data_IF_027293794348
#
_entry.id   IF_027293794348
#
_cell.length_a   1.000
_cell.length_b   1.000
_cell.length_c   1.000
_cell.angle_alpha   90.00
_cell.angle_beta   90.00
_cell.angle_gamma   90.00
#
_symmetry.space_group_name_H-M   'P 1'
#
loop_
_entity.id
_entity.type
_entity.pdbx_description
1 polymer ?
#
# COMPACT_ATOMS: atom_id res chain seq x y z
N UNK A 1 1.61 -12.43 16.92
CA UNK A 1 1.32 -13.78 16.46
C UNK A 1 2.75 -14.56 16.36
N UNK A 2 2.64 -15.81 16.81
CA UNK A 2 4.00 -16.93 16.37
C UNK A 2 3.28 -17.61 15.21
N UNK A 3 4.30 -17.67 14.54
CA UNK A 3 4.51 -18.14 13.06
C UNK A 3 3.72 -20.06 13.86
N UNK A 4 3.46 -20.66 13.86
CA UNK A 4 3.33 -22.12 14.06
C UNK A 4 3.97 -23.13 13.50
N UNK A 5 3.86 -22.67 12.19
CA UNK A 5 5.11 -23.76 11.55
C UNK A 5 6.50 -23.57 11.55
N UNK A 6 6.96 -24.43 11.86
CA UNK A 6 8.19 -24.73 12.34
C UNK A 6 9.06 -25.84 11.01
N UNK A 7 8.07 -25.61 9.33
CA UNK A 7 8.17 -26.39 8.37
C UNK A 7 8.94 -25.08 7.26
N UNK A 8 8.71 -24.05 7.50
CA UNK A 8 8.82 -23.08 6.45
C UNK A 8 9.42 -21.89 7.54
N UNK A 9 11.14 -21.66 7.58
CA UNK A 9 11.74 -21.00 8.20
C UNK A 9 11.30 -19.66 7.67
N UNK A 10 10.25 -18.85 7.26
CA UNK A 10 10.15 -17.49 6.81
C UNK A 10 9.34 -16.61 8.42
N UNK A 11 9.88 -15.75 8.22
CA UNK A 11 9.72 -14.38 9.69
C UNK A 11 7.84 -14.46 9.27
N UNK A 12 7.06 -14.06 10.97
CA UNK A 12 5.88 -14.19 10.79
C UNK A 12 5.56 -12.60 10.50
N UNK A 13 4.77 -12.52 9.54
CA UNK A 13 4.06 -11.17 8.93
C UNK A 13 2.82 -11.00 9.26
N UNK A 14 2.75 -10.04 9.72
CA UNK A 14 1.00 -9.44 9.90
C UNK A 14 0.88 -8.02 9.00
N UNK A 15 -0.25 -8.62 8.18
CA UNK A 15 -0.59 -7.40 7.34
C UNK A 15 -1.86 -6.77 7.81
N UNK A 16 -1.48 -5.42 7.90
CA UNK A 16 -2.76 -3.90 8.14
C UNK A 16 -3.94 -4.86 7.68
N UNK A 17 -4.92 -4.31 8.16
CA UNK A 17 -6.48 -4.77 7.11
C UNK A 17 -6.92 -3.09 6.04
N UNK A 18 -6.32 -2.52 6.35
CA UNK A 18 -6.69 -0.95 6.11
C UNK A 18 -5.35 -0.94 4.72
N UNK A 19 -6.07 -0.26 3.71
CA UNK A 19 -5.07 0.18 2.84
C UNK A 19 -4.75 1.82 2.52
N UNK A 20 -3.49 1.96 2.39
CA UNK A 20 -2.49 3.11 2.59
C UNK A 20 -1.78 3.54 1.05
N UNK A 21 -2.30 4.99 0.45
CA UNK A 21 -1.07 5.04 -0.34
C UNK A 21 0.17 5.98 -0.08
N UNK A 22 1.07 4.99 -0.52
CA UNK A 22 2.12 5.22 -0.03
C UNK A 22 3.07 6.79 -1.17
N UNK A 23 2.27 6.87 -2.36
CA UNK A 23 2.50 7.79 -2.99
C UNK A 23 1.81 9.05 -2.27
N UNK A 24 1.61 9.43 -1.65
CA UNK A 24 0.85 10.65 -0.79
C UNK A 24 1.89 10.63 0.87
N UNK A 25 2.35 11.74 1.43
CA UNK A 25 2.73 11.75 2.51
C UNK A 25 1.69 11.70 3.25
N UNK A 26 2.83 10.99 4.25
CA UNK A 26 2.33 10.23 5.53
C UNK A 26 2.70 10.04 7.13
N UNK A 27 2.76 9.59 7.93
CA UNK A 27 3.23 9.37 8.46
C UNK A 27 2.64 8.21 9.46
N UNK A 28 3.29 7.26 10.82
CA UNK A 28 2.76 6.69 12.10
C UNK A 28 4.09 6.48 12.44
N UNK A 29 3.64 6.37 14.31
CA UNK A 29 4.58 6.25 15.55
C UNK A 29 4.16 4.82 15.81
N UNK A 30 5.30 4.16 16.40
CA UNK A 30 5.34 3.18 16.99
C UNK A 30 5.79 2.98 18.62
N UNK A 31 5.63 2.45 19.16
CA UNK A 31 6.28 2.19 20.40
C UNK A 31 6.48 0.50 20.47
N UNK A 32 7.40 0.39 20.56
CA UNK A 32 8.19 -1.07 20.36
C UNK A 32 9.19 -1.41 21.67
N UNK A 33 8.57 -2.87 22.25
CA UNK A 33 9.42 -3.00 23.23
C UNK A 33 10.12 -5.24 22.66
N UNK A 34 11.12 -5.51 22.42
CA UNK A 34 11.38 -6.87 22.54
C UNK A 34 12.04 -7.60 24.03
N UNK A 35 11.62 -8.56 23.95
CA UNK A 35 12.13 -9.38 25.02
C UNK A 35 13.33 -9.76 25.02
N UNK A 36 13.98 -9.53 23.76
CA UNK A 36 15.49 -10.08 23.24
C UNK A 36 15.52 -9.07 22.89
N UNK A 37 17.43 -9.16 22.78
CA UNK A 37 18.28 -8.17 22.25
C UNK A 37 18.13 -8.09 21.11
N UNK A 38 18.37 -7.31 20.06
CA UNK A 38 17.99 -6.92 18.86
C UNK A 38 19.25 -7.68 17.66
N UNK A 39 20.43 -8.67 18.07
CA UNK A 39 21.30 -9.27 17.93
C UNK A 39 20.44 -10.60 17.08
N UNK A 40 19.39 -11.21 18.06
CA UNK A 40 18.97 -12.20 17.77
C UNK A 40 17.70 -12.05 16.84
N UNK A 41 17.49 -11.14 16.22
CA UNK A 41 16.13 -10.54 16.44
C UNK A 41 15.90 -9.78 15.11
N UNK A 42 15.46 -10.04 13.95
CA UNK A 42 15.03 -9.07 12.43
C UNK A 42 13.68 -8.75 13.06
N UNK A 43 13.32 -7.41 13.24
CA UNK A 43 11.87 -6.93 13.77
C UNK A 43 12.02 -5.30 12.63
N UNK A 44 10.36 -5.80 12.19
CA UNK A 44 10.28 -3.92 11.35
C UNK A 44 9.20 -3.65 10.28
N UNK A 45 9.13 -2.91 10.00
CA UNK A 45 7.47 -2.82 8.91
C UNK A 45 7.96 -2.83 7.85
N UNK A 46 6.82 -3.37 7.27
CA UNK A 46 6.93 -2.64 5.27
C UNK A 46 5.78 -1.79 4.86
N UNK A 47 6.34 -0.76 4.40
CA UNK A 47 5.70 -0.38 3.68
C UNK A 47 5.28 -0.56 1.99
N UNK A 48 4.32 -0.75 1.57
CA UNK A 48 4.11 -1.25 0.31
C UNK A 48 3.71 -2.81 0.32
N UNK A 49 3.53 -3.37 1.56
CA UNK A 49 3.94 -5.31 0.96
C UNK A 49 3.16 -5.60 0.08
N UNK A 50 3.62 -6.72 -0.29
CA UNK A 50 3.20 -7.57 -1.27
C UNK A 50 3.51 -9.22 -0.91
N UNK A 51 2.68 -9.89 -1.14
CA UNK A 51 2.99 -11.55 -0.56
C UNK A 51 3.93 -11.58 -2.10
N UNK A 52 5.03 -13.28 -1.82
CA UNK A 52 5.44 -13.73 -0.15
C UNK A 52 6.57 -12.53 0.21
N UNK A 53 6.59 -10.86 -0.42
CA UNK A 53 7.77 -10.74 0.94
C UNK A 53 8.44 -9.37 0.05
N UNK A 54 7.69 -8.69 -0.61
CA UNK A 54 8.30 -7.60 -1.82
C UNK A 54 7.95 -6.43 -0.58
N UNK A 55 7.94 -5.38 -0.79
CA UNK A 55 8.07 -3.63 -0.17
C UNK A 55 9.13 -3.27 0.16
N UNK A 56 9.06 -1.99 0.76
CA UNK A 56 9.94 -1.26 1.60
C UNK A 56 10.61 -1.79 3.15
N UNK A 57 10.89 -2.60 3.60
CA UNK A 57 11.38 -2.46 4.37
C UNK A 57 12.28 -1.98 5.22
N UNK A 58 11.73 -1.41 6.80
CA UNK A 58 12.00 -0.43 7.62
C UNK A 58 12.03 -0.89 8.82
N UNK A 59 13.24 -1.48 9.53
CA UNK A 59 13.75 -2.16 10.97
C UNK A 59 15.24 -2.25 11.36
N UNK A 60 15.34 -3.20 12.05
CA UNK A 60 16.44 -3.61 12.66
C UNK A 60 17.08 -5.19 12.51
N UNK A 61 18.39 -5.25 12.66
CA UNK A 61 18.53 -6.80 12.74
C UNK A 61 19.81 -6.79 13.63
N UNK A 62 20.71 -7.72 13.99
CA UNK A 62 22.04 -7.70 14.73
C UNK A 62 22.88 -6.13 14.37
N UNK A 63 22.74 -6.02 13.99
CA UNK A 63 23.98 -4.50 13.10
C UNK A 63 23.07 -3.81 13.21
N UNK A 64 21.95 -3.62 13.86
CA UNK A 64 21.03 -1.93 14.46
C UNK A 64 20.20 -2.04 13.28
N UNK A 65 19.38 -0.60 13.28
CA UNK A 65 18.44 0.13 12.22
C UNK A 65 18.82 0.05 10.72
N UNK A 66 17.75 -0.45 9.80
CA UNK A 66 18.25 -0.48 8.48
C UNK A 66 17.07 -0.38 7.79
N UNK A 67 17.10 -0.25 6.23
CA UNK A 67 16.11 -0.28 5.69
C UNK A 67 16.55 -1.22 4.05
N UNK A 68 15.79 -1.91 3.71
CA UNK A 68 15.80 -3.19 2.64
C UNK A 68 14.64 -2.66 1.91
N UNK A 69 15.23 -2.69 0.26
CA UNK A 69 13.96 -2.50 -0.81
C UNK A 69 14.35 -4.06 -1.72
N UNK A 70 12.90 -4.76 -1.08
CA UNK A 70 12.26 -6.30 -1.44
C UNK A 70 11.47 -6.17 -2.80
N UNK A 71 12.41 -6.53 -3.95
CA UNK A 71 11.61 -6.53 -5.54
C UNK A 71 10.78 -7.65 -5.45
N UNK A 72 10.68 -8.81 -5.18
CA UNK A 72 10.16 -9.98 -5.55
C UNK A 72 11.23 -10.95 -5.69
N UNK A 73 11.06 -12.31 -4.75
CA UNK A 73 11.80 -13.55 -5.10
C UNK A 73 13.35 -13.66 -4.92
N UNK A 74 13.54 -12.12 -4.45
CA UNK A 74 15.25 -12.03 -4.06
C UNK A 74 15.28 -10.55 -3.22
N UNK A 75 16.87 -10.27 -2.94
CA UNK A 75 17.41 -8.88 -2.57
C UNK A 75 17.23 -7.99 -3.20
N UNK A 76 16.73 -6.75 -2.54
CA UNK A 76 16.80 -5.37 -3.43
C UNK A 76 18.08 -4.50 -2.74
N UNK A 77 18.14 -3.55 -2.80
CA UNK A 77 19.19 -2.22 -2.25
C UNK A 77 18.91 -2.38 -0.50
N UNK A 78 20.33 -2.41 0.35
CA UNK A 78 20.21 -2.73 1.36
C UNK A 78 20.83 -1.18 1.88
N UNK A 79 20.25 -0.41 3.11
CA UNK A 79 21.42 0.74 3.45
C UNK A 79 22.45 0.28 4.14
N UNK A 80 23.98 0.70 3.76
CA UNK A 80 24.82 0.88 4.00
C UNK A 80 25.75 2.06 4.93
N UNK A 81 24.71 2.48 5.39
CA UNK A 81 25.36 3.72 6.01
C UNK A 81 25.95 3.07 7.81
N UNK A 82 25.96 4.06 8.34
CA UNK A 82 25.80 3.69 9.91
C UNK A 82 24.47 3.58 10.21
N UNK A 83 24.61 2.69 11.17
CA UNK A 83 23.10 1.94 12.00
C UNK A 83 23.29 2.30 13.20
N UNK A 84 22.06 3.12 13.48
CA UNK A 84 21.70 3.18 15.09
C UNK A 84 21.24 1.61 16.06
N UNK A 85 22.01 1.69 17.33
CA UNK A 85 22.18 0.19 17.65
C UNK A 85 20.21 -0.35 17.43
N UNK A 86 20.53 -1.36 17.43
CA UNK A 86 19.13 -2.61 17.47
C UNK A 86 18.54 -2.36 18.99
N UNK A 87 17.33 -2.42 19.35
CA UNK A 87 17.10 -2.35 20.86
C UNK A 87 17.50 -3.25 21.85
N UNK A 88 18.40 -2.93 23.01
CA UNK A 88 18.33 -3.92 24.39
C UNK A 88 16.83 -4.68 24.58
N UNK A 89 17.40 -5.88 25.44
CA UNK A 89 16.16 -6.70 25.72
C UNK A 89 15.20 -5.71 26.88
N UNK A 90 13.96 -5.58 26.78
CA UNK A 90 13.32 -5.23 27.19
C UNK A 90 13.84 -3.62 27.52
N UNK A 91 14.06 -2.91 26.49
CA UNK A 91 14.23 -1.34 26.77
C UNK A 91 12.80 -1.34 25.11
N UNK A 92 12.48 0.21 25.37
CA UNK A 92 11.42 0.66 25.11
C UNK A 92 12.15 1.71 24.10
N UNK A 93 11.28 2.09 22.82
CA UNK A 93 12.01 2.69 21.79
C UNK A 93 10.60 3.19 21.29
N UNK A 94 10.83 4.83 21.17
CA UNK A 94 9.90 5.33 20.21
C UNK A 94 10.64 5.77 18.70
N UNK A 95 9.42 4.72 18.18
CA UNK A 95 9.93 5.20 16.27
C UNK A 95 8.72 5.89 15.65
N UNK A 96 9.42 6.80 14.88
CA UNK A 96 8.41 6.96 13.38
C UNK A 96 9.00 6.88 12.45
N UNK A 97 8.07 6.37 11.41
CA UNK A 97 8.54 6.22 9.89
C UNK A 97 7.33 7.33 9.19
N UNK A 98 8.10 8.38 8.54
CA UNK A 98 7.53 8.81 7.99
C UNK A 98 7.91 9.18 6.32
N UNK A 99 6.94 9.13 4.90
CA UNK A 99 7.20 9.19 3.61
C UNK A 99 6.35 10.52 2.74
N UNK A 100 7.29 11.30 1.42
CA UNK A 100 6.97 11.85 1.08
C UNK A 100 6.17 11.70 0.10
N UNK A 101 5.93 12.51 -0.74
CA UNK A 101 4.84 12.17 -2.24
C UNK A 101 6.30 12.18 -3.10
N UNK A 102 7.29 12.69 -3.29
CA UNK A 102 8.00 12.17 -3.44
C UNK A 102 8.80 10.59 -3.71
N UNK A 103 8.30 9.79 -2.70
CA UNK A 103 8.71 8.43 -2.20
C UNK A 103 10.11 8.58 -1.59
N UNK A 104 10.18 8.86 -0.85
CA UNK A 104 11.50 9.13 0.53
C UNK A 104 10.46 8.92 1.88
N UNK A 105 11.42 7.77 1.90
CA UNK A 105 10.93 7.53 3.97
C UNK A 105 12.08 8.11 4.65
N UNK A 106 11.76 8.45 5.77
CA UNK A 106 12.25 8.66 7.19
C UNK A 106 12.47 7.98 8.21
N UNK A 107 13.27 7.16 9.14
CA UNK A 107 13.09 6.75 10.01
C UNK A 107 13.51 7.64 11.20
N UNK A 108 13.02 7.71 12.26
CA UNK A 108 13.49 8.44 12.92
C UNK A 108 13.25 7.28 14.47
N UNK A 109 14.42 7.11 15.32
CA UNK A 109 14.03 5.89 16.56
C UNK A 109 14.62 7.18 17.95
N UNK A 110 14.24 7.24 18.79
CA UNK A 110 13.76 8.29 19.84
C UNK A 110 14.12 9.67 19.54
N UNK A 111 13.33 10.19 18.93
CA UNK A 111 13.89 11.45 18.22
C UNK A 111 14.84 11.89 17.35
N UNK A 112 15.56 10.40 17.23
CA UNK A 112 17.31 10.76 16.40
C UNK A 112 16.94 9.97 15.33
N UNK A 113 17.51 10.49 13.81
CA UNK A 113 17.15 10.24 12.59
C UNK A 113 17.95 9.36 12.21
N UNK A 114 17.86 8.35 11.94
CA UNK A 114 18.03 6.57 11.73
C UNK A 114 19.08 7.13 10.09
N UNK A 115 17.86 7.57 9.12
CA UNK A 115 18.18 7.30 7.80
C UNK A 115 16.78 7.99 6.85
N UNK A 116 17.36 7.91 5.60
CA UNK A 116 16.06 8.43 4.51
C UNK A 116 16.69 7.20 3.60
N UNK A 117 15.37 6.79 3.02
CA UNK A 117 15.69 5.81 1.61
C UNK A 117 14.22 6.58 0.50
N UNK A 118 15.05 6.39 -0.33
CA UNK A 118 14.41 6.56 -1.87
C UNK A 118 13.77 5.66 -2.36
N UNK A 119 12.25 5.22 -2.09
CA UNK A 119 11.82 4.11 -3.18
C UNK A 119 11.43 4.18 -4.16
N UNK A 120 11.49 5.53 -4.66
CA UNK A 120 11.31 5.79 -6.30
C UNK A 120 10.67 5.37 -7.16
N UNK A 121 11.83 4.31 -7.23
CA UNK A 121 12.16 2.98 -8.14
C UNK A 121 11.21 1.83 -8.11
N UNK A 122 10.58 1.57 -6.76
CA UNK A 122 9.91 0.48 -6.07
C UNK A 122 8.52 0.81 -7.07
N UNK A 123 8.38 0.12 -8.19
CA UNK A 123 7.45 0.09 -9.01
C UNK A 123 6.21 -1.12 -8.54
N UNK A 124 6.46 -1.82 -7.44
CA UNK A 124 5.32 -3.06 -7.70
C UNK A 124 4.83 -3.32 -5.58
N UNK A 125 5.18 -1.65 -5.07
CA UNK A 125 4.38 -1.62 -4.02
C UNK A 125 2.88 -1.94 -4.41
N UNK A 126 2.29 -2.65 -2.93
CA UNK A 126 0.93 -2.18 -2.72
C UNK A 126 0.38 -1.52 -1.69
N UNK A 127 -0.36 -1.23 -1.29
CA UNK A 127 -1.16 -0.54 -0.51
C UNK A 127 -1.33 -0.59 1.08
N UNK A 128 -0.14 -2.01 0.65
CA UNK A 128 -0.76 -2.75 2.47
C UNK A 128 0.91 -2.40 3.07
N UNK A 129 0.72 -2.01 4.57
CA UNK A 129 1.42 -1.67 5.81
C UNK A 129 1.41 -3.13 6.72
N UNK A 130 2.77 -4.16 6.72
CA UNK A 130 3.00 -4.97 6.92
C UNK A 130 3.59 -5.14 8.19
N UNK A 131 3.59 -5.90 9.25
CA UNK A 131 4.99 -5.83 10.67
C UNK A 131 5.51 -7.36 10.44
N UNK A 132 6.77 -7.31 10.43
CA UNK A 132 7.41 -8.81 9.86
C UNK A 132 7.90 -8.78 11.44
N UNK A 133 7.76 -10.05 12.00
CA UNK A 133 8.73 -10.40 13.62
C UNK A 133 9.33 -11.73 12.93
N UNK A 134 10.50 -11.38 13.26
CA UNK A 134 11.64 -12.75 12.84
C UNK A 134 12.88 -12.46 11.81
N UNK A 135 13.89 -13.42 11.72
CA UNK A 135 14.37 -14.03 10.58
C UNK A 135 14.39 -15.21 10.18
N UNK A 136 14.93 -15.97 9.37
CA UNK A 136 15.02 -16.80 8.56
C UNK A 136 16.27 -17.92 9.53
N UNK A 137 15.15 -18.57 10.34
CA UNK A 137 15.15 -19.31 11.34
C UNK A 137 14.97 -19.15 12.72
N UNK A 138 14.69 -17.49 12.92
CA UNK A 138 14.46 -17.50 14.19
C UNK A 138 12.78 -16.73 14.66
N UNK A 139 12.44 -16.98 15.65
CA UNK A 139 11.00 -16.47 15.98
C UNK A 139 11.44 -15.45 16.94
N UNK A 140 10.84 -14.38 16.60
CA UNK A 140 10.85 -13.09 17.64
C UNK A 140 9.31 -12.63 17.83
N UNK A 141 9.87 -12.36 19.43
CA UNK A 141 8.92 -12.44 20.27
C UNK A 141 8.81 -10.74 20.56
N UNK A 142 8.65 -10.09 19.93
CA UNK A 142 7.81 -8.50 20.44
C UNK A 142 6.69 -8.20 20.84
N UNK A 143 7.19 -7.79 22.41
CA UNK A 143 6.07 -7.85 23.25
C UNK A 143 4.77 -7.25 23.08
N UNK A 144 5.10 -5.74 22.72
CA UNK A 144 4.39 -4.63 22.64
C UNK A 144 4.55 -3.98 21.36
N UNK A 145 4.09 -3.67 20.41
CA UNK A 145 3.81 -2.88 19.10
C UNK A 145 2.50 -1.46 19.39
N UNK A 146 2.88 -0.63 19.89
CA UNK A 146 1.90 0.74 19.60
C UNK A 146 2.10 1.35 18.72
N UNK A 147 0.82 1.14 17.68
CA UNK A 147 1.02 2.16 16.47
C UNK A 147 -0.06 3.40 16.79
N UNK A 148 0.30 4.35 16.79
CA UNK A 148 -0.10 6.00 16.25
C UNK A 148 -0.06 6.44 15.42
N UNK A 149 -1.03 7.64 15.32
CA UNK A 149 -1.16 8.17 14.13
C UNK A 149 -1.06 7.83 13.12
N UNK A 150 -1.82 6.97 12.68
CA UNK A 150 -2.20 6.32 11.05
C UNK A 150 -2.60 7.39 10.48
N UNK A 151 -1.85 7.98 9.17
CA UNK A 151 -2.15 8.12 8.06
C UNK A 151 -3.87 8.23 7.84
N UNK A 152 -4.70 8.92 7.86
CA UNK A 152 -6.36 8.74 7.07
C UNK A 152 -6.21 8.55 5.89
N UNK A 153 -6.75 7.14 5.80
CA UNK A 153 -6.84 6.87 4.30
C UNK A 153 -8.01 7.86 3.67
N UNK A 154 -7.77 8.63 3.14
CA UNK A 154 -8.81 9.41 1.94
C UNK A 154 -9.37 8.22 1.30
N UNK A 155 -10.08 7.79 1.50
CA UNK A 155 -10.94 6.46 0.30
C UNK A 155 -11.19 7.99 -1.17
N UNK A 156 -10.61 7.52 -2.18
CA UNK A 156 -10.86 8.05 -3.22
C UNK A 156 -13.04 8.47 -3.02
N UNK A 157 -13.18 9.65 -3.44
CA UNK A 157 -14.25 9.75 -3.42
C UNK A 157 -14.87 9.17 -4.71
N UNK A 158 -15.68 8.36 -4.55
CA UNK A 158 -16.59 7.74 -5.19
C UNK A 158 -17.63 8.64 -5.88
N UNK A 159 -17.95 8.43 -7.12
CA UNK A 159 -18.99 9.69 -7.49
C UNK A 159 -19.96 8.16 -8.43
N UNK A 160 -21.55 9.01 -8.75
CA UNK A 160 -22.30 8.45 -9.82
C UNK A 160 -21.64 9.28 -11.38
N UNK A 161 -21.42 8.38 -12.18
CA UNK A 161 -21.32 8.86 -13.89
C UNK A 161 -22.66 8.49 -14.17
N UNK A 162 -23.17 9.54 -14.96
CA UNK A 162 -24.39 9.22 -15.43
C UNK A 162 -24.73 10.13 -16.85
N UNK A 163 -25.56 9.75 -17.78
CA UNK A 163 -26.19 10.51 -19.06
C UNK A 163 -27.22 9.56 -19.66
N UNK A 164 -27.15 10.48 -20.96
CA UNK A 164 -28.33 9.83 -22.18
C UNK A 164 -27.75 10.11 -23.54
N UNK A 165 -28.23 8.85 -24.05
CA UNK A 165 -27.93 8.67 -25.40
C UNK A 165 -29.32 8.94 -26.23
N UNK A 166 -28.25 9.86 -27.20
CA UNK A 166 -29.34 9.79 -27.90
C UNK A 166 -29.39 10.36 -29.74
N UNK A 167 -29.97 10.13 -30.67
CA UNK A 167 -29.68 10.10 -31.80
C UNK A 167 -29.46 11.83 -32.65
N UNK A 168 -28.90 11.93 -33.43
CA UNK A 168 -29.01 13.06 -34.09
C UNK A 168 -29.96 14.00 -34.03
N UNK A 169 -31.35 13.82 -33.87
CA UNK A 169 -32.54 14.45 -33.97
C UNK A 169 -32.90 14.69 -32.74
N UNK A 170 -31.82 14.19 -31.28
CA UNK A 170 -32.41 14.05 -29.98
C UNK A 170 -33.45 12.75 -29.74
N UNK A 171 -33.89 12.11 -30.16
CA UNK A 171 -34.52 10.94 -29.84
C UNK A 171 -33.68 9.81 -28.48
N UNK A 172 -34.18 10.03 -28.06
CA UNK A 172 -33.31 8.43 -26.92
C UNK A 172 -33.67 7.33 -27.41
N UNK A 173 -32.10 6.64 -27.10
CA UNK A 173 -31.83 5.58 -28.10
C UNK A 173 -31.73 4.40 -26.63
N UNK A 174 -33.11 3.38 -26.97
CA UNK A 174 -33.14 2.41 -26.00
C UNK A 174 -32.20 0.98 -26.03
N UNK A 175 -31.42 0.65 -25.11
CA UNK A 175 -31.06 -1.05 -25.43
C UNK A 175 -29.05 -0.44 -25.89
N UNK A 176 -28.67 0.86 -26.29
CA UNK A 176 -27.31 1.09 -26.01
C UNK A 176 -26.54 0.47 -25.06
N UNK A 177 -25.61 -0.19 -25.73
CA UNK A 177 -24.11 -0.63 -24.67
C UNK A 177 -23.40 0.56 -23.90
N UNK A 178 -23.17 1.12 -22.87
CA UNK A 178 -22.35 2.27 -22.77
C UNK A 178 -21.16 1.06 -21.35
N UNK A 179 -20.02 1.76 -22.16
CA UNK A 179 -18.86 1.10 -21.83
C UNK A 179 -18.08 2.31 -20.97
N UNK A 180 -18.41 1.81 -19.52
CA UNK A 180 -17.03 2.72 -19.07
C UNK A 180 -16.14 2.03 -18.09
N UNK A 181 -14.66 2.13 -18.64
CA UNK A 181 -13.57 1.03 -18.37
C UNK A 181 -13.67 -0.90 -18.45
N UNK A 182 -14.32 -1.27 -17.79
CA UNK A 182 -14.29 -2.59 -17.34
C UNK A 182 -15.70 -2.67 -17.37
N UNK A 183 -16.57 -1.67 -16.61
CA UNK A 183 -18.12 -2.17 -16.58
C UNK A 183 -19.18 -1.65 -17.91
N UNK A 184 -20.30 -2.44 -17.63
CA UNK A 184 -21.00 -1.78 -18.99
C UNK A 184 -22.09 -2.14 -18.45
N UNK A 185 -23.23 -1.12 -18.91
CA UNK A 185 -24.65 -1.02 -19.08
C UNK A 185 -25.13 -0.61 -20.03
N UNK A 186 -26.94 -0.68 -19.85
CA UNK A 186 -27.68 -0.74 -21.12
C UNK A 186 -28.47 0.28 -20.80
N UNK A 187 -28.47 1.18 -21.76
CA UNK A 187 -29.68 2.36 -21.75
C UNK A 187 -30.85 2.33 -21.64
N UNK A 188 -32.23 2.76 -20.76
CA UNK A 188 -32.91 2.83 -20.78
C UNK A 188 -33.80 2.96 -22.06
N UNK A 189 -35.38 3.25 -21.68
CA UNK A 189 -36.22 4.06 -23.22
C UNK A 189 -36.63 4.80 -22.87
N UNK A 190 -35.67 5.65 -21.89
CA UNK A 190 -35.59 7.03 -22.06
C UNK A 190 -34.13 7.14 -22.54
N UNK A 191 -33.14 6.45 -23.05
CA UNK A 191 -31.91 6.65 -23.11
C UNK A 191 -31.04 6.57 -22.12
N UNK A 192 -31.27 6.22 -20.85
CA UNK A 192 -30.89 7.17 -19.77
C UNK A 192 -29.61 6.00 -19.25
N UNK A 193 -28.66 6.17 -18.73
CA UNK A 193 -27.84 5.39 -17.74
C UNK A 193 -26.98 5.71 -16.90
N UNK A 194 -26.85 4.95 -16.07
CA UNK A 194 -25.71 5.05 -14.74
C UNK A 194 -24.44 4.06 -14.23
N UNK A 195 -23.41 4.70 -14.13
CA UNK A 195 -22.75 4.00 -12.95
C UNK A 195 -22.13 4.39 -11.41
N UNK A 196 -22.41 3.20 -10.68
CA UNK A 196 -22.38 3.97 -9.27
C UNK A 196 -20.74 3.43 -9.12
N UNK A 197 -20.24 3.94 -7.96
CA UNK A 197 -19.21 4.37 -7.31
C UNK A 197 -18.02 4.01 -8.35
N UNK A 198 -17.53 4.98 -8.90
CA UNK A 198 -16.69 5.36 -9.90
C UNK A 198 -15.94 6.42 -9.07
N UNK A 199 -14.59 5.81 -9.19
CA UNK A 199 -13.41 6.53 -8.72
C UNK A 199 -13.09 7.67 -9.23
N UNK A 200 -12.34 9.03 -8.79
CA UNK A 200 -11.72 9.88 -9.48
C UNK A 200 -10.58 9.67 -10.23
N UNK A 201 -10.47 10.14 -11.31
CA UNK A 201 -9.86 9.48 -12.51
C UNK A 201 -10.15 10.03 -13.80
N UNK A 202 -9.21 9.80 -15.01
CA UNK A 202 -9.20 9.59 -16.42
C UNK A 202 -9.93 8.57 -16.54
N UNK A 203 -11.29 8.04 -17.46
CA UNK A 203 -12.26 7.20 -17.59
C UNK A 203 -12.41 7.12 -18.84
N UNK A 204 -12.40 5.82 -19.89
CA UNK A 204 -12.70 5.56 -20.60
C UNK A 204 -13.88 5.44 -21.29
N UNK A 205 -14.64 6.36 -22.23
CA UNK A 205 -16.56 5.76 -21.88
C UNK A 205 -17.03 5.34 -23.65
N UNK A 206 -17.03 4.58 -23.95
CA UNK A 206 -17.73 3.74 -25.15
C UNK A 206 -19.02 3.73 -25.69
N UNK A 207 -19.66 3.89 -26.03
CA UNK A 207 -21.58 3.95 -27.02
C UNK A 207 -21.34 2.72 -28.30
N UNK A 208 -21.85 1.93 -27.84
CA UNK A 208 -22.24 0.90 -28.94
C UNK A 208 -23.55 0.71 -29.25
N UNK A 209 -23.99 0.85 -30.62
CA UNK A 209 -25.78 0.43 -30.54
C UNK A 209 -25.86 -0.24 -32.22
N UNK A 210 -26.25 -1.07 -32.57
CA UNK A 210 -26.46 -1.45 -34.01
C UNK A 210 -27.36 -0.52 -34.89
N UNK A 211 -27.05 -0.51 -35.77
CA UNK A 211 -27.33 0.73 -36.45
C UNK A 211 -26.98 1.91 -36.83
N UNK A 212 -26.47 2.16 -35.56
CA UNK A 212 -25.30 3.68 -35.41
C UNK A 212 -24.23 3.61 -35.44
N UNK A 213 -23.27 4.57 -35.10
CA UNK A 213 -21.75 4.75 -35.45
C UNK A 213 -21.31 4.47 -33.80
N UNK A 214 -20.34 3.58 -33.65
CA UNK A 214 -19.83 3.74 -32.36
C UNK A 214 -19.44 5.11 -31.56
N UNK A 215 -19.02 5.42 -30.89
CA UNK A 215 -18.58 7.02 -29.65
C UNK A 215 -17.80 6.44 -28.93
N UNK A 216 -16.26 6.64 -28.66
CA UNK A 216 -15.57 6.67 -27.88
C UNK A 216 -14.87 8.18 -27.69
N UNK A 217 -14.82 8.32 -26.20
CA UNK A 217 -14.33 9.32 -25.49
C UNK A 217 -13.47 9.56 -23.98
N UNK A 218 -12.73 9.90 -23.74
CA UNK A 218 -11.97 9.86 -22.33
C UNK A 218 -12.93 11.27 -21.49
N UNK A 219 -13.08 11.51 -20.43
CA UNK A 219 -14.16 11.13 -19.42
C UNK A 219 -13.02 11.95 -18.23
N UNK A 220 -13.14 12.90 -17.15
CA UNK A 220 -12.21 13.29 -16.20
C UNK A 220 -12.74 13.64 -15.07
#
# INVERSE_FOLDING_TARGET
AANPSSSNNWPAVAVWGTDYDFSKAGSFHATIKSPQEGSANRFGFYLGYNDPGSGLFIGYDSGGWFWQTYTGGGSGSWYSGARIAAPSANEEHDIQVSWTDAKVATLTVDGQKAFDVDYSAMTNLSNKLAIKAGSWKELNQVTDVYIKDFPEVVEAAKHAVSGKVVDAGGAAIEGATVRLDKTKVKTGADGTFSFADIEEGVHSLSIAKEGYEDVSQQEK
#
